data_IF_980740828566
#
_entry.id   IF_980740828566
#
_cell.length_a   1.000
_cell.length_b   1.000
_cell.length_c   1.000
_cell.angle_alpha   90.00
_cell.angle_beta   90.00
_cell.angle_gamma   90.00
#
_symmetry.space_group_name_H-M   'P 1'
#
loop_
_entity.id
_entity.type
_entity.pdbx_description
1 polymer ?
#
# COMPACT_ATOMS: atom_id res chain seq x y z
N UNK A 1 15.11 1.64 -18.51
CA UNK A 1 15.53 1.81 -17.19
C UNK A 1 15.25 0.77 -16.57
N UNK A 2 16.86 0.03 -16.12
CA UNK A 2 16.34 -1.26 -15.33
C UNK A 2 16.00 -1.16 -14.07
N UNK A 3 15.61 -2.39 -13.43
CA UNK A 3 15.25 -2.13 -12.17
C UNK A 3 15.71 -1.19 -11.18
N UNK A 4 17.24 -1.91 -11.06
CA UNK A 4 18.11 -0.82 -9.61
C UNK A 4 18.21 0.07 -10.08
N UNK A 5 18.41 1.36 -11.57
CA UNK A 5 18.18 2.87 -12.03
C UNK A 5 17.03 2.94 -11.56
N UNK A 6 15.52 2.27 -11.30
CA UNK A 6 14.35 2.80 -11.05
C UNK A 6 14.61 2.99 -9.38
N UNK A 7 15.07 2.14 -8.78
CA UNK A 7 15.69 1.92 -7.04
C UNK A 7 16.32 3.57 -6.63
N UNK A 8 16.88 3.70 -7.48
CA UNK A 8 18.16 5.07 -7.72
C UNK A 8 17.84 6.05 -8.12
N UNK A 9 16.69 5.58 -8.74
CA UNK A 9 15.96 7.06 -9.10
C UNK A 9 14.81 7.58 -8.09
N UNK A 10 14.28 6.53 -7.67
CA UNK A 10 13.49 6.93 -6.01
C UNK A 10 14.04 7.43 -5.33
N UNK A 11 15.19 6.38 -4.74
CA UNK A 11 16.05 6.82 -3.40
C UNK A 11 16.68 8.40 -3.87
N UNK A 12 17.11 9.04 -4.64
CA UNK A 12 17.43 10.37 -5.42
C UNK A 12 16.30 11.43 -5.41
N UNK A 13 14.94 10.97 -5.84
CA UNK A 13 14.05 12.15 -6.02
C UNK A 13 12.84 12.57 -4.94
N UNK A 14 12.60 10.98 -4.67
CA UNK A 14 11.33 10.91 -3.22
C UNK A 14 11.63 11.71 -2.29
N UNK A 15 10.22 12.00 -1.80
CA UNK A 15 10.14 12.94 -0.63
C UNK A 15 9.49 12.03 0.29
N UNK A 16 9.68 12.40 2.12
CA UNK A 16 8.63 11.92 2.64
C UNK A 16 7.46 11.71 2.44
N UNK A 17 6.51 10.51 2.74
CA UNK A 17 5.03 10.78 1.99
C UNK A 17 4.92 10.56 0.77
N UNK A 18 5.34 10.26 -0.32
CA UNK A 18 5.34 9.93 -1.37
C UNK A 18 5.47 8.20 -2.07
N UNK A 19 3.79 8.58 -2.56
CA UNK A 19 3.02 7.08 -2.69
C UNK A 19 4.81 6.66 -3.60
N UNK A 20 5.01 4.95 -3.22
CA UNK A 20 5.66 4.16 -4.23
C UNK A 20 4.60 2.97 -4.79
N UNK A 21 4.96 2.89 -6.33
CA UNK A 21 3.96 2.11 -6.63
C UNK A 21 4.93 0.97 -7.32
N UNK A 22 4.95 -0.09 -6.55
CA UNK A 22 5.49 -1.30 -7.36
C UNK A 22 4.50 -2.03 -8.35
N UNK A 23 4.61 -1.91 -9.83
CA UNK A 23 3.57 -2.22 -10.40
C UNK A 23 4.00 -3.72 -10.83
N UNK A 24 2.87 -4.75 -11.27
CA UNK A 24 3.11 -5.86 -11.46
C UNK A 24 2.64 -6.39 -12.97
N UNK A 25 3.30 -7.28 -13.41
CA UNK A 25 2.59 -7.33 -15.15
C UNK A 25 1.22 -7.77 -15.09
N UNK A 26 0.83 -7.95 -14.28
CA UNK A 26 -0.80 -8.35 -14.27
C UNK A 26 -1.72 -7.36 -13.93
N UNK A 27 -1.49 -5.96 -14.15
CA UNK A 27 -2.38 -4.89 -13.88
C UNK A 27 -2.92 -4.82 -12.13
N UNK A 28 -1.83 -5.06 -11.52
CA UNK A 28 -1.63 -4.93 -9.59
C UNK A 28 -0.59 -4.50 -9.54
N UNK A 29 -0.35 -3.66 -8.64
CA UNK A 29 0.49 -3.07 -7.93
C UNK A 29 0.24 -2.90 -6.61
N UNK A 30 1.88 -3.48 -5.65
CA UNK A 30 1.97 -3.44 -4.46
C UNK A 30 2.14 -1.94 -4.09
N UNK A 31 2.14 -1.62 -2.93
CA UNK A 31 2.10 -0.08 -2.56
C UNK A 31 3.08 0.02 -1.43
N UNK A 32 3.55 1.35 -1.60
CA UNK A 32 4.47 1.51 0.17
C UNK A 32 4.43 3.25 0.27
N UNK A 33 4.52 3.81 1.29
CA UNK A 33 5.21 5.27 1.52
C UNK A 33 6.86 5.20 1.47
N UNK A 34 7.34 5.93 0.96
CA UNK A 34 9.25 6.75 1.14
C UNK A 34 9.14 7.20 2.63
N UNK A 35 10.29 6.85 3.24
CA UNK A 35 10.05 6.72 4.41
C UNK A 35 11.50 7.41 4.44
N UNK A 36 11.96 8.26 4.03
CA UNK A 36 13.24 8.78 4.09
C UNK A 36 14.70 7.94 4.03
N UNK A 37 15.91 7.94 3.46
CA UNK A 37 16.85 7.71 3.89
C UNK A 37 16.94 6.73 2.75
N UNK A 38 16.22 6.35 1.98
CA UNK A 38 16.00 5.61 0.66
C UNK A 38 15.25 3.97 1.78
N UNK A 39 14.42 3.97 2.47
CA UNK A 39 13.47 3.19 2.81
C UNK A 39 12.06 3.51 2.40
N UNK A 40 11.11 2.53 2.64
CA UNK A 40 9.98 2.52 2.62
C UNK A 40 8.70 2.14 3.94
N UNK A 41 7.73 2.49 4.11
CA UNK A 41 6.97 1.48 5.07
C UNK A 41 5.73 0.97 4.04
N UNK A 42 5.55 -0.17 4.09
CA UNK A 42 4.51 -0.99 3.52
C UNK A 42 3.84 -1.69 4.20
N UNK A 43 2.64 -2.31 4.18
CA UNK A 43 1.89 -3.43 4.43
C UNK A 43 2.01 -4.33 3.96
N UNK A 44 3.40 -5.48 4.16
CA UNK A 44 3.84 -6.43 3.13
C UNK A 44 2.93 -7.48 3.10
N UNK A 45 3.07 -8.30 2.51
CA UNK A 45 2.30 -9.34 1.84
C UNK A 45 3.12 -10.65 2.12
N UNK A 46 2.44 -11.98 3.27
CA UNK A 46 2.97 -13.09 3.44
C UNK A 46 3.79 -14.31 2.54
N UNK A 47 2.69 -13.95 1.32
CA UNK A 47 3.10 -14.73 0.39
C UNK A 47 2.49 -14.36 -1.16
N UNK A 48 3.39 -14.01 -1.79
CA UNK A 48 3.07 -12.68 -3.35
C UNK A 48 2.67 -14.03 -4.04
N UNK A 49 3.17 -15.63 -4.02
CA UNK A 49 2.70 -16.00 -5.18
C UNK A 49 1.13 -16.18 -5.32
N UNK A 50 0.63 -16.31 -3.99
CA UNK A 50 -0.89 -16.69 -3.71
C UNK A 50 -1.08 -15.74 -3.63
N UNK A 51 -0.91 -14.44 -3.49
CA UNK A 51 -1.30 -13.51 -4.11
C UNK A 51 -2.06 -12.99 -5.50
N UNK A 52 -0.38 -13.26 -6.19
CA UNK A 52 -0.60 -13.63 -7.88
C UNK A 52 -1.53 -14.32 -8.41
N UNK A 53 -1.78 -15.45 -7.86
CA UNK A 53 -2.53 -16.68 -8.24
C UNK A 53 -4.28 -16.45 -8.25
N UNK A 54 -4.31 -15.68 -6.94
CA UNK A 54 -5.64 -15.03 -6.36
C UNK A 54 -6.07 -13.76 -7.56
N UNK A 55 -5.32 -13.04 -7.58
CA UNK A 55 -5.44 -11.74 -8.41
C UNK A 55 -5.88 -12.17 -9.75
N UNK A 56 -4.93 -13.13 -10.46
CA UNK A 56 -5.22 -13.29 -11.66
C UNK A 56 -6.18 -14.06 -11.96
N UNK A 57 -6.77 -15.11 -10.88
CA UNK A 57 -7.97 -15.88 -11.08
C UNK A 57 -9.23 -14.97 -10.91
N UNK A 58 -9.16 -13.79 -10.31
CA UNK A 58 -10.12 -12.80 -9.68
C UNK A 58 -10.02 -11.98 -11.29
N UNK A 59 -9.02 -11.67 -11.76
CA UNK A 59 -9.23 -10.71 -12.98
C UNK A 59 -9.69 -11.50 -14.43
N UNK A 60 -9.41 -12.44 -14.35
CA UNK A 60 -9.82 -13.51 -15.21
C UNK A 60 -11.03 -14.14 -15.42
N UNK A 61 -11.83 -13.77 -14.13
CA UNK A 61 -13.19 -14.53 -13.73
C UNK A 61 -14.03 -13.58 -13.55
N UNK A 62 -13.97 -12.33 -14.11
CA UNK A 62 -15.13 -11.14 -13.79
C UNK A 62 -16.40 -11.32 -12.64
N UNK A 63 -15.90 -12.22 -11.27
CA UNK A 63 -16.89 -12.75 -10.74
C UNK A 63 -17.42 -11.83 -9.54
N UNK A 64 -18.43 -10.99 -9.41
CA UNK A 64 -18.70 -10.46 -8.08
C UNK A 64 -18.61 -11.44 -7.26
N UNK A 65 -17.47 -10.98 -6.74
CA UNK A 65 -16.72 -11.16 -5.14
C UNK A 65 -17.51 -10.91 -3.58
N UNK A 66 -18.79 -11.00 -3.54
CA UNK A 66 -19.32 -10.52 -2.65
C UNK A 66 -18.62 -11.31 -1.43
N UNK A 67 -17.48 -10.63 -0.76
CA UNK A 67 -16.74 -11.08 0.64
C UNK A 67 -15.38 -10.57 0.81
N UNK A 68 -15.08 -10.92 1.67
CA UNK A 68 -13.65 -10.56 1.69
C UNK A 68 -12.47 -11.37 1.67
N UNK A 69 -11.34 -11.53 0.93
CA UNK A 69 -10.14 -12.06 0.75
C UNK A 69 -9.16 -12.22 1.56
N UNK A 70 -8.83 -12.64 2.55
CA UNK A 70 -7.98 -12.60 3.75
C UNK A 70 -6.57 -13.70 3.01
N UNK A 71 -5.50 -12.92 2.82
CA UNK A 71 -4.70 -13.94 3.10
C UNK A 71 -3.49 -13.90 3.59
N UNK A 72 -4.05 -13.97 5.34
CA UNK A 72 -3.47 -13.82 6.45
C UNK A 72 -3.35 -12.86 7.11
N UNK A 73 -1.99 -12.88 8.10
CA UNK A 73 -2.16 -11.86 9.11
C UNK A 73 -0.40 -11.61 9.05
N UNK A 74 -0.65 -10.28 8.64
CA UNK A 74 0.63 -9.76 8.17
C UNK A 74 1.13 -8.04 9.08
N UNK A 75 2.89 -8.01 8.54
CA UNK A 75 3.19 -7.18 9.75
C UNK A 75 3.34 -5.65 8.72
N UNK A 76 2.99 -4.16 8.99
CA UNK A 76 3.64 -3.39 8.53
C UNK A 76 4.85 -3.12 8.74
N UNK A 77 5.95 -3.32 7.77
CA UNK A 77 7.26 -3.27 8.25
C UNK A 77 7.95 -1.86 7.19
N UNK A 78 9.22 -1.14 7.67
CA UNK A 78 10.01 -0.58 6.99
C UNK A 78 11.35 -1.23 6.55
N UNK A 79 11.05 -0.91 5.67
CA UNK A 79 12.29 -1.75 4.85
C UNK A 79 12.85 -0.86 3.54
N UNK A 80 14.56 -1.01 2.93
CA UNK A 80 15.34 -0.11 2.19
C UNK A 80 14.04 -0.18 0.62
N UNK A 81 13.87 0.56 -0.17
CA UNK A 81 13.55 0.11 -1.18
C UNK A 81 13.40 -0.93 -2.16
N UNK A 82 15.06 -1.02 -2.34
CA UNK A 82 15.28 -2.19 -2.90
C UNK A 82 15.64 -3.51 -2.61
N UNK A 83 14.91 -3.95 -1.37
CA UNK A 83 14.57 -4.79 -0.44
C UNK A 83 12.53 -5.29 -0.62
N UNK A 84 12.28 -4.53 -1.16
CA UNK A 84 10.51 -4.67 -1.04
C UNK A 84 10.55 -6.06 -2.45
N UNK A 85 10.16 -6.91 -1.71
CA UNK A 85 10.03 -8.61 -2.46
C UNK A 85 9.00 -7.98 -3.40
N UNK A 86 9.20 -8.15 -4.62
CA UNK A 86 8.20 -8.14 -5.55
C UNK A 86 8.51 -9.36 -6.93
N UNK A 87 7.50 -9.39 -8.11
CA UNK A 87 8.18 -10.39 -8.91
C UNK A 87 8.75 -9.65 -9.80
N UNK A 88 9.57 -11.03 -10.75
CA UNK A 88 9.94 -10.25 -11.97
C UNK A 88 9.73 -9.63 -12.68
N UNK A 89 10.33 -8.66 -13.56
CA UNK A 89 9.32 -7.58 -14.06
C UNK A 89 8.27 -6.66 -13.73
N UNK A 90 8.43 -6.53 -12.44
CA UNK A 90 7.92 -5.06 -11.59
C UNK A 90 8.66 -4.00 -11.78
N UNK A 91 7.89 -3.08 -12.02
CA UNK A 91 8.16 -1.50 -12.20
C UNK A 91 8.41 -0.87 -11.06
N UNK A 92 8.93 -0.43 -10.46
CA UNK A 92 8.91 0.82 -8.98
C UNK A 92 9.19 2.23 -9.55
N UNK A 93 8.11 3.03 -9.55
CA UNK A 93 7.71 4.81 -9.40
C UNK A 93 7.06 5.27 -8.26
N UNK A 94 7.41 6.81 -8.36
CA UNK A 94 6.47 7.36 -7.52
C UNK A 94 5.61 7.84 -8.31
N UNK A 95 4.90 8.04 -7.59
CA UNK A 95 3.05 7.39 -8.36
C UNK A 95 1.55 8.48 -7.55
N UNK A 96 2.08 9.63 -6.87
CA UNK A 96 1.59 10.65 -6.11
C UNK A 96 0.11 10.85 -7.00
N UNK A 97 0.08 10.95 -8.07
CA UNK A 97 -1.03 11.22 -8.88
C UNK A 97 -2.05 9.89 -9.46
N UNK A 98 -1.84 8.80 -8.77
CA UNK A 98 -3.16 7.84 -8.98
C UNK A 98 -4.54 8.32 -8.22
N UNK A 99 -4.17 8.76 -7.21
CA UNK A 99 -5.37 8.96 -6.52
C UNK A 99 -6.11 11.03 -6.40
N UNK A 100 -7.10 11.04 -6.43
CA UNK A 100 -7.74 12.30 -6.30
C UNK A 100 -7.51 12.82 -4.59
N UNK A 101 -6.61 13.28 -4.49
CA UNK A 101 -6.84 13.55 -2.79
C UNK A 101 -5.89 14.53 -2.94
N UNK A 102 -5.60 15.20 -2.22
CA UNK A 102 -4.52 16.18 -1.40
C UNK A 102 -4.05 15.93 -0.56
N UNK A 103 -2.39 15.41 -0.09
CA UNK A 103 -1.71 14.58 0.65
C UNK A 103 -2.20 15.97 2.02
N UNK A 104 -1.84 14.86 3.48
CA UNK A 104 -2.13 15.57 4.41
C UNK A 104 -0.97 16.12 4.66
N UNK A 105 -0.76 16.71 5.88
CA UNK A 105 0.27 17.85 6.72
C UNK A 105 1.70 15.97 6.77
N UNK A 106 3.11 16.85 6.64
CA UNK A 106 3.81 15.91 6.84
C UNK A 106 3.83 15.16 8.14
N UNK A 107 3.57 16.42 9.62
CA UNK A 107 3.61 16.03 10.58
C UNK A 107 2.07 14.44 10.85
N UNK A 108 1.17 15.25 9.97
CA UNK A 108 -0.12 14.10 10.09
C UNK A 108 0.25 12.66 9.36
N UNK A 109 1.07 13.15 8.31
CA UNK A 109 1.66 11.54 7.92
C UNK A 109 2.53 10.97 8.96
N UNK A 110 3.50 11.62 9.43
CA UNK A 110 3.81 11.00 10.38
C UNK A 110 3.64 10.95 11.56
N UNK A 111 3.05 11.03 11.96
CA UNK A 111 2.54 10.27 12.92
C UNK A 111 1.23 9.40 12.59
N UNK A 112 0.63 8.92 11.73
CA UNK A 112 0.32 7.69 11.21
C UNK A 112 1.41 6.87 11.08
N UNK A 113 2.41 7.06 10.33
CA UNK A 113 3.02 6.36 10.65
C UNK A 113 3.87 5.66 11.49
N UNK A 114 4.22 5.93 12.62
CA UNK A 114 4.45 6.31 14.02
C UNK A 114 3.39 5.25 14.34
N UNK A 115 2.56 5.37 14.50
CA UNK A 115 1.63 4.47 15.20
C UNK A 115 1.60 3.27 14.59
N UNK A 116 1.20 3.01 13.00
CA UNK A 116 0.91 1.97 12.32
C UNK A 116 2.58 1.17 12.32
N UNK A 117 3.31 1.65 12.31
CA UNK A 117 4.77 1.12 12.26
C UNK A 117 4.69 -0.30 13.46
N UNK A 118 5.29 -1.61 12.28
CA UNK A 118 4.92 -2.71 13.38
C UNK A 118 3.69 -3.39 14.28
N UNK A 119 2.89 -2.96 13.35
CA UNK A 119 1.32 -3.56 13.64
C UNK A 119 1.23 -4.99 13.01
N UNK A 120 0.81 -5.75 13.31
CA UNK A 120 0.06 -7.09 12.70
C UNK A 120 -1.15 -6.88 12.67
N UNK A 121 -1.87 -7.29 11.24
CA UNK A 121 -2.88 -6.18 10.47
C UNK A 121 -3.70 -8.04 9.93
N UNK A 122 -4.91 -8.52 9.42
CA UNK A 122 -5.04 -9.14 8.44
C UNK A 122 -5.46 -8.66 7.10
N UNK A 123 -4.58 -9.19 6.36
CA UNK A 123 -4.38 -8.64 4.65
C UNK A 123 -5.25 -8.99 4.02
N UNK A 124 -5.93 -8.19 3.68
CA UNK A 124 -7.38 -8.33 2.50
C UNK A 124 -7.32 -7.63 1.79
N UNK A 125 -7.11 -8.31 0.26
CA UNK A 125 -7.37 -7.70 -0.67
C UNK A 125 -8.26 -6.92 -1.77
N UNK A 126 -9.16 -6.80 -0.44
CA UNK A 126 -10.65 -6.38 -1.27
C UNK A 126 -10.58 -4.96 0.14
N UNK A 127 -10.05 -5.00 1.28
CA UNK A 127 -11.12 -4.50 2.34
C UNK A 127 -9.60 -3.83 3.51
N UNK A 128 -8.38 -4.34 3.39
CA UNK A 128 -7.94 -3.84 4.08
C UNK A 128 -6.16 -4.51 3.41
N UNK A 129 -5.52 -3.76 2.35
CA UNK A 129 -4.51 -3.97 1.96
C UNK A 129 -3.21 -2.80 1.54
N UNK A 130 -2.43 -3.03 1.11
CA UNK A 130 -1.11 -2.19 0.89
C UNK A 130 -1.59 -0.75 0.28
N UNK A 131 -2.85 -0.74 -0.24
CA UNK A 131 -2.91 0.74 -1.23
C UNK A 131 -3.62 1.31 0.01
N UNK A 132 -4.73 0.57 0.61
CA UNK A 132 -5.35 1.56 1.47
C UNK A 132 -4.40 1.58 2.83
N UNK A 133 -3.92 1.39 2.86
CA UNK A 133 -2.55 1.40 3.85
C UNK A 133 -1.58 2.45 3.59
N UNK A 134 -0.91 2.62 2.40
CA UNK A 134 -0.60 3.80 1.88
C UNK A 134 -1.21 4.91 1.83
N UNK A 135 -2.55 5.04 0.67
CA UNK A 135 -3.07 6.54 0.94
C UNK A 135 -3.75 7.12 2.51
N UNK A 136 -3.97 6.03 3.14
CA UNK A 136 -4.13 6.14 4.40
C UNK A 136 -3.36 6.75 5.11
N UNK A 137 -2.08 6.35 5.51
CA UNK A 137 -0.70 7.50 5.58
C UNK A 137 -0.70 8.54 4.72
N UNK A 138 -0.43 8.56 3.68
CA UNK A 138 -0.77 10.03 2.94
C UNK A 138 -2.09 10.78 3.17
N UNK A 139 -2.70 10.57 2.95
CA UNK A 139 -4.40 11.33 2.66
C UNK A 139 -5.34 11.55 3.65
N UNK A 140 -5.08 10.23 5.11
CA UNK A 140 -6.08 9.65 5.78
C UNK A 140 -7.24 8.95 5.55
N UNK A 141 -7.45 9.15 4.28
CA UNK A 141 -8.46 8.04 3.93
C UNK A 141 -7.72 6.73 3.09
N UNK A 142 -8.46 5.56 3.61
CA UNK A 142 -8.24 4.48 2.45
C UNK A 142 -8.65 4.17 1.33
N UNK A 143 -7.98 3.97 0.16
CA UNK A 143 -8.39 4.20 -0.83
C UNK A 143 -7.91 2.75 -1.64
N UNK A 144 -8.78 2.15 -2.49
CA UNK A 144 -8.24 1.14 -3.58
C UNK A 144 -8.79 1.44 -5.07
N UNK A 145 -7.43 1.37 -5.62
CA UNK A 145 -7.91 1.90 -7.42
C UNK A 145 -7.99 0.36 -8.11
N UNK A 146 -7.33 -0.30 -7.66
CA UNK A 146 -7.30 -1.28 -8.29
C UNK A 146 -8.03 -2.93 -8.09
N UNK A 147 -9.07 -2.47 -7.50
CA UNK A 147 -9.99 -3.74 -7.59
C UNK A 147 -11.23 -3.39 -8.49
N UNK A 148 -11.16 -4.37 -9.77
CA UNK A 148 -12.32 -4.05 -10.58
C UNK A 148 -13.88 -3.77 -9.93
N UNK A 149 -14.67 -3.30 -10.56
CA UNK A 149 -16.40 -3.13 -10.38
C UNK A 149 -16.09 -2.58 -8.87
N UNK A 150 -14.82 -1.95 -7.86
CA UNK A 150 -14.83 -1.23 -7.28
C UNK A 150 -15.08 0.88 -7.54
N UNK A 151 -15.61 1.10 -7.01
CA UNK A 151 -15.63 3.05 -7.36
C UNK A 151 -13.98 3.19 -6.97
N UNK A 152 -13.69 3.88 -8.12
CA UNK A 152 -12.16 4.50 -7.46
C UNK A 152 -12.37 6.39 -7.23
N UNK A 153 -10.70 5.98 -6.81
CA UNK A 153 -11.27 7.25 -5.47
C UNK A 153 -12.34 7.70 -4.82
N UNK A 154 -12.68 6.31 -3.80
CA UNK A 154 -13.74 6.06 -2.86
C UNK A 154 -12.91 5.82 -1.92
N UNK A 155 -12.86 6.36 -0.48
CA UNK A 155 -12.87 6.06 0.94
C UNK A 155 -13.36 4.63 0.82
N UNK A 156 -12.67 3.70 1.58
CA UNK A 156 -12.77 2.59 2.08
C UNK A 156 -12.88 2.55 3.61
N UNK A 157 -14.24 3.32 4.23
CA UNK A 157 -14.82 3.48 5.67
C UNK A 157 -14.44 1.98 6.41
N UNK A 158 -14.48 1.58 6.28
CA UNK A 158 -14.10 0.21 7.15
C UNK A 158 -12.46 0.16 7.25
N UNK A 159 -11.34 0.34 6.22
CA UNK A 159 -10.12 0.20 6.77
C UNK A 159 -9.62 1.79 7.12
N UNK A 160 -10.30 2.81 6.53
CA UNK A 160 -9.77 4.14 6.99
C UNK A 160 -10.33 4.05 8.84
N UNK A 161 -11.43 2.92 9.71
CA UNK A 161 -11.57 3.22 10.85
C UNK A 161 -10.65 2.41 11.49
N UNK A 162 -10.24 1.22 10.74
CA UNK A 162 -9.42 0.25 10.87
C UNK A 162 -7.91 1.31 11.92
N UNK A 163 -7.37 2.05 10.65
CA UNK A 163 -6.18 2.19 10.35
C UNK A 163 -6.31 3.53 11.62
N UNK A 164 -7.39 4.26 11.86
CA UNK A 164 -7.43 5.60 12.62
C UNK A 164 -7.59 5.02 14.18
N UNK A 165 -8.49 3.90 14.46
CA UNK A 165 -8.18 3.28 15.52
C UNK A 165 -7.37 3.35 16.30
N UNK A 166 -6.64 2.05 15.84
CA UNK A 166 -5.10 1.99 16.02
C UNK A 166 -4.20 3.80 16.32
N UNK A 167 -4.34 4.35 15.57
CA UNK A 167 -3.84 5.49 15.41
C UNK A 167 -3.94 6.57 16.75
N UNK A 168 -5.34 6.21 17.21
CA UNK A 168 -6.13 7.32 18.02
C UNK A 168 -5.74 6.65 19.38
N UNK A 169 -5.54 5.49 19.69
CA UNK A 169 -5.10 4.18 21.08
C UNK A 169 -3.38 4.73 20.91
N UNK A 170 -2.97 4.97 19.73
CA UNK A 170 -0.94 5.50 20.23
C UNK A 170 -0.99 7.01 21.00
N UNK A 171 -2.18 7.75 20.74
CA UNK A 171 -2.01 8.89 21.38
C UNK A 171 -1.93 9.45 22.90
N UNK A 172 -3.11 8.33 23.44
CA UNK A 172 -3.38 8.33 24.54
C UNK A 172 -2.87 7.68 25.82
N UNK A 173 -1.52 6.99 24.89
CA UNK A 173 -0.88 6.71 26.21
C UNK A 173 0.45 7.84 26.08
#
# INVERSE_FOLDING_TARGET
MNYQQQIDNIVSTAKFGDLIEFSYPLGYSHWAIYDDDGHVIHFAVADEKQLMTTVRTYLQKIVPVCGDLLLGETKIRRVPVGEVNVPHGAHALVSNNRHAFTPSAPEDMRLRRDALLNQSLPYNLFTLNCEHFATFIRYGKAVCNQIPAKPKNEECTGATTVFKDIVNSKQTD
#
